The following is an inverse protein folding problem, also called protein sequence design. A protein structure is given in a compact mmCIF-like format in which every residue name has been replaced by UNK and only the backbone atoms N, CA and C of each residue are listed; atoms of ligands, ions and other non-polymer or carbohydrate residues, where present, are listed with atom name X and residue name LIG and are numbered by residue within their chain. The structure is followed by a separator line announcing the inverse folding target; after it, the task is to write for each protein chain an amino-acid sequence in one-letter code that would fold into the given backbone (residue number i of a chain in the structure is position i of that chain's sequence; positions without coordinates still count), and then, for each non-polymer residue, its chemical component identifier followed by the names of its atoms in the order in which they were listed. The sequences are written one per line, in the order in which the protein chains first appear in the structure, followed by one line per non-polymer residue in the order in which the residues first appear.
data_IF_238451134706
#
_entry.id   IF_238451134706
#
_cell.length_a   1.000
_cell.length_b   1.000
_cell.length_c   1.000
_cell.angle_alpha   90.00
_cell.angle_beta   90.00
_cell.angle_gamma   90.00
#
_symmetry.space_group_name_H-M   'P 1'
#
loop_
_entity.id
_entity.type
_entity.pdbx_description
1 polymer ?
#
# COMPACT_ATOMS: atom_id res chain seq x y z
N UNK A 1 6.53 25.85 15.98
CA UNK A 1 7.48 24.92 14.73
C UNK A 1 6.73 23.36 14.97
N UNK A 2 5.71 22.91 14.92
CA UNK A 2 4.46 21.58 15.38
C UNK A 2 3.63 21.05 14.09
N UNK A 3 4.20 21.37 12.91
CA UNK A 3 3.38 20.83 11.83
C UNK A 3 3.82 19.67 11.61
N UNK A 4 4.96 19.45 11.17
CA UNK A 4 5.70 18.69 10.18
C UNK A 4 5.74 17.09 10.90
N UNK A 5 5.69 17.21 11.60
CA UNK A 5 5.93 15.50 12.73
C UNK A 5 4.44 14.50 12.11
N UNK A 6 3.52 15.31 12.10
CA UNK A 6 2.27 14.59 12.30
C UNK A 6 1.40 13.98 11.05
N UNK A 7 2.10 14.51 10.25
CA UNK A 7 1.93 13.92 8.89
C UNK A 7 3.00 12.69 8.47
N UNK A 8 3.98 12.76 8.74
CA UNK A 8 4.99 11.67 8.78
C UNK A 8 4.25 10.42 9.75
N UNK A 9 4.01 10.31 11.27
CA UNK A 9 3.68 9.60 11.71
C UNK A 9 1.86 8.89 11.20
N UNK A 10 1.33 9.74 10.27
CA UNK A 10 -0.12 9.13 9.82
C UNK A 10 0.16 8.58 8.50
N UNK A 11 0.83 8.65 7.50
CA UNK A 11 1.34 8.12 6.54
C UNK A 11 2.07 6.64 6.25
N UNK A 12 3.08 6.55 7.66
CA UNK A 12 3.35 5.60 8.45
C UNK A 12 2.10 4.48 8.28
N UNK A 13 1.76 4.74 9.57
CA UNK A 13 0.11 3.85 9.78
C UNK A 13 -0.62 3.72 8.84
N UNK A 14 -0.99 4.42 7.66
CA UNK A 14 -1.46 3.91 6.85
C UNK A 14 -1.05 2.98 5.70
N UNK A 15 0.24 3.12 5.69
CA UNK A 15 0.89 1.83 4.67
C UNK A 15 1.20 0.81 5.35
N UNK A 16 1.37 1.16 6.83
CA UNK A 16 1.20 -0.36 7.90
C UNK A 16 -0.18 -0.86 7.85
N UNK A 17 -1.56 -0.44 7.91
CA UNK A 17 -2.74 -0.85 7.79
C UNK A 17 -2.99 -1.49 6.19
N UNK A 18 -2.67 -0.56 5.52
CA UNK A 18 -2.70 -1.39 4.28
C UNK A 18 -2.58 -2.64 4.23
N UNK A 19 -1.24 -2.78 4.40
CA UNK A 19 -0.38 -3.98 4.37
C UNK A 19 -1.13 -5.28 5.00
N UNK A 20 -1.29 -4.15 6.38
CA UNK A 20 -2.32 -5.63 7.49
C UNK A 20 -3.28 -5.90 6.88
N UNK A 21 -4.52 -5.27 5.92
CA UNK A 21 -5.66 -5.57 5.25
C UNK A 21 -5.18 -6.59 4.09
N UNK A 22 -4.24 -6.25 3.13
CA UNK A 22 -4.00 -7.29 1.84
C UNK A 22 -3.11 -8.37 2.80
N UNK A 23 -2.47 -8.29 3.36
CA UNK A 23 -1.89 -10.33 4.41
C UNK A 23 -2.69 -10.75 4.87
N UNK A 24 -3.98 -9.91 5.25
CA UNK A 24 -5.38 -10.37 6.47
C UNK A 24 -6.39 -10.94 5.07
N UNK A 25 -6.78 -10.48 3.54
CA UNK A 25 -7.18 -10.97 2.90
C UNK A 25 -6.79 -12.00 2.15
N UNK A 26 -5.15 -11.80 1.98
CA UNK A 26 -4.91 -13.13 1.28
C UNK A 26 -4.40 -13.91 2.22
N UNK A 27 -4.20 -14.69 3.41
CA UNK A 27 -4.14 -15.68 4.24
C UNK A 27 -5.35 -16.14 4.42
N UNK A 28 -6.32 -15.52 4.25
CA UNK A 28 -7.69 -16.64 3.98
C UNK A 28 -7.79 -17.05 2.75
N UNK A 29 -7.15 -16.69 1.64
CA UNK A 29 -6.79 -17.46 0.69
C UNK A 29 -5.96 -18.61 0.55
N UNK A 30 -5.29 -18.72 1.42
CA UNK A 30 -4.31 -19.71 1.87
C UNK A 30 -5.15 -20.93 2.06
N UNK A 31 -6.29 -20.49 2.96
CA UNK A 31 -6.71 -22.37 3.50
C UNK A 31 -7.23 -22.85 2.52
N UNK A 32 -7.16 -22.33 0.95
CA UNK A 32 -7.82 -23.09 0.01
C UNK A 32 -6.67 -23.72 -0.98
N UNK A 33 -5.70 -22.26 -1.26
CA UNK A 33 -4.96 -22.79 -2.37
C UNK A 33 -3.92 -21.38 -1.88
N UNK A 34 -2.65 -21.96 -2.24
CA UNK A 34 -1.31 -21.09 -1.77
C UNK A 34 -0.96 -20.39 -2.91
N UNK A 35 -1.22 -20.59 -4.28
CA UNK A 35 -1.19 -19.97 -5.31
C UNK A 35 -2.21 -18.22 -5.08
N UNK A 36 -3.49 -18.69 -5.04
CA UNK A 36 -4.13 -17.69 -4.98
C UNK A 36 -3.66 -16.47 -3.75
N UNK A 37 -2.81 -17.00 -2.77
CA UNK A 37 -2.58 -16.04 -1.67
C UNK A 37 -1.67 -15.63 -2.52
N UNK A 38 -0.19 -16.03 -2.82
CA UNK A 38 0.53 -15.60 -3.83
C UNK A 38 0.06 -14.49 -4.99
N UNK A 39 -1.23 -15.03 -5.67
CA UNK A 39 -1.52 -14.15 -6.80
C UNK A 39 -2.23 -12.86 -6.15
N UNK A 40 -2.77 -12.68 -5.16
CA UNK A 40 -3.40 -11.75 -4.30
C UNK A 40 -2.25 -10.73 -3.80
N UNK A 41 -0.82 -11.48 -3.30
CA UNK A 41 -0.03 -10.62 -2.65
C UNK A 41 0.58 -9.78 -3.62
N UNK A 42 1.17 -10.14 -5.03
CA UNK A 42 1.49 -9.91 -6.04
C UNK A 42 0.49 -8.95 -6.98
N UNK A 43 -1.12 -9.78 -7.03
CA UNK A 43 -1.55 -8.73 -7.25
C UNK A 43 -1.77 -7.16 -6.94
N UNK A 44 -1.93 -7.48 -5.25
CA UNK A 44 -2.08 -6.10 -4.34
C UNK A 44 -0.42 -5.12 -4.26
N UNK A 45 0.33 -6.02 -4.85
CA UNK A 45 1.72 -4.72 -4.37
C UNK A 45 1.81 -4.36 -5.87
N UNK A 46 1.69 -5.20 -6.74
CA UNK A 46 2.10 -4.34 -8.04
C UNK A 46 0.85 -3.42 -8.32
N UNK A 47 -0.58 -3.29 -7.96
CA UNK A 47 -1.37 -2.62 -8.08
C UNK A 47 -0.64 -1.08 -6.89
N UNK A 48 -0.67 -1.36 -5.80
CA UNK A 48 -0.23 -0.72 -4.98
C UNK A 48 0.94 0.20 -5.01
N UNK A 49 2.03 -0.41 -6.34
CA UNK A 49 2.94 0.79 -6.76
C UNK A 49 2.57 1.40 -8.11
N UNK A 50 1.55 0.72 -8.73
CA UNK A 50 1.44 1.57 -10.08
C UNK A 50 0.79 2.74 -9.48
N UNK A 51 -0.34 2.96 -8.27
CA UNK A 51 -0.95 3.66 -7.44
C UNK A 51 0.30 5.07 -7.30
N UNK A 52 1.42 4.39 -6.46
CA UNK A 52 2.01 5.10 -5.89
C UNK A 52 2.96 6.07 -6.89
N UNK A 53 3.35 5.21 -7.87
CA UNK A 53 4.14 6.35 -9.06
C UNK A 53 3.63 6.95 -9.84
N UNK A 54 1.43 6.40 -9.59
CA UNK A 54 0.90 7.73 -10.75
C UNK A 54 1.05 8.63 -9.75
N UNK A 55 0.46 8.85 -8.10
CA UNK A 55 0.41 9.71 -7.15
C UNK A 55 1.56 10.77 -7.26
N UNK A 56 3.07 9.50 -7.43
CA UNK A 56 4.46 10.65 -7.85
C UNK A 56 4.87 11.14 -8.76
N UNK A 57 4.24 11.07 -10.01
CA UNK A 57 4.55 11.95 -11.29
C UNK A 57 3.28 12.98 -11.47
N UNK A 58 1.83 12.33 -10.12
CA UNK A 58 0.96 14.04 -10.31
C UNK A 58 1.76 14.70 -9.47
N UNK A 59 2.02 14.28 -8.01
CA UNK A 59 2.92 15.01 -6.93
C UNK A 59 4.17 15.83 -7.70
N UNK A 60 4.78 15.45 -8.38
CA UNK A 60 5.84 16.07 -9.26
C UNK A 60 5.76 16.95 -10.07
N UNK A 61 4.70 17.10 -10.93
CA UNK A 61 4.42 17.75 -11.57
C UNK A 61 3.61 19.02 -11.18
N UNK A 62 3.35 19.14 -9.98
CA UNK A 62 2.63 20.50 -9.09
C UNK A 62 3.78 21.41 -8.60
N UNK A 63 4.88 21.54 -8.70
CA UNK A 63 5.88 21.83 -8.60
C UNK A 63 7.19 22.45 -9.43
N UNK A 64 6.54 23.29 -10.43
CA UNK A 64 7.18 24.17 -11.25
C UNK A 64 6.27 25.60 -11.47
#
# INVERSE_FOLDING_TARGET
MADKKQVADKSNWAIGGGVMLGLGVGLFFLKESPLAFVGSLIGGLGLGLIITAILSSVSSGSNT
#
